data_IF_175988969035
#
_entry.id   IF_175988969035
#
_cell.length_a   1.000
_cell.length_b   1.000
_cell.length_c   1.000
_cell.angle_alpha   90.00
_cell.angle_beta   90.00
_cell.angle_gamma   90.00
#
_symmetry.space_group_name_H-M   'P 1'
#
loop_
_entity.id
_entity.type
_entity.pdbx_description
1 polymer ?
#
# COMPACT_ATOMS: atom_id res chain seq x y z
N UNK A 1 -23.61 4.75 5.19
CA UNK A 1 -22.84 4.87 5.88
C UNK A 1 -21.93 3.59 5.77
N UNK A 2 -22.64 2.56 6.34
CA UNK A 2 -22.03 1.12 6.98
C UNK A 2 -21.58 0.73 5.59
N UNK A 3 -21.56 0.27 4.53
CA UNK A 3 -21.47 -0.03 3.27
C UNK A 3 -20.07 0.26 2.84
N UNK A 4 -20.03 1.69 3.15
CA UNK A 4 -18.14 2.30 2.84
C UNK A 4 -17.54 2.23 3.67
N UNK A 5 -17.69 1.95 5.09
CA UNK A 5 -16.82 1.74 6.08
C UNK A 5 -16.19 0.17 5.95
N UNK A 6 -17.05 -0.96 5.76
CA UNK A 6 -17.03 -2.02 5.57
C UNK A 6 -15.99 -2.71 4.01
N UNK A 7 -16.15 -1.77 3.11
CA UNK A 7 -14.92 -1.87 2.39
C UNK A 7 -13.52 -1.20 2.45
N UNK A 8 -13.31 -0.02 3.01
CA UNK A 8 -12.42 0.31 3.51
C UNK A 8 -11.55 -0.73 4.45
N UNK A 9 -12.46 -0.96 5.53
CA UNK A 9 -11.85 -2.21 6.79
C UNK A 9 -11.46 -3.21 5.27
N UNK A 10 -11.74 -3.95 4.26
CA UNK A 10 -11.70 -5.07 3.27
C UNK A 10 -10.55 -4.58 3.42
N UNK A 11 -10.42 -3.77 2.47
CA UNK A 11 -9.31 -2.93 1.58
C UNK A 11 -7.73 -2.73 2.49
N UNK A 12 -7.95 -2.23 3.83
CA UNK A 12 -6.51 -1.95 5.02
C UNK A 12 -6.24 -3.72 5.16
N UNK A 13 -7.67 -4.25 5.54
CA UNK A 13 -7.31 -5.59 5.90
C UNK A 13 -6.40 -6.76 4.39
N UNK A 14 -6.65 -6.40 3.65
CA UNK A 14 -6.09 -6.73 2.36
C UNK A 14 -4.74 -6.64 2.25
N UNK A 15 -4.55 -5.64 2.27
CA UNK A 15 -3.12 -4.73 2.57
C UNK A 15 -2.55 -5.07 3.64
N UNK A 16 -2.91 -5.37 4.65
CA UNK A 16 -2.33 -5.82 6.12
C UNK A 16 -2.08 -7.59 6.05
N UNK A 17 -2.52 -8.08 4.88
CA UNK A 17 -2.53 -9.41 5.02
C UNK A 17 -1.11 -9.81 3.78
N UNK A 18 -1.69 -9.03 2.93
CA UNK A 18 -0.56 -8.89 1.73
C UNK A 18 0.78 -8.81 2.35
N UNK A 19 1.25 -7.33 3.22
CA UNK A 19 2.42 -6.79 3.94
C UNK A 19 2.72 -8.16 5.18
N UNK A 20 1.72 -8.79 5.76
CA UNK A 20 2.02 -9.81 6.36
C UNK A 20 2.58 -11.11 5.69
N UNK A 21 2.12 -11.41 4.64
CA UNK A 21 2.44 -12.72 3.75
C UNK A 21 4.51 -12.12 3.47
N UNK A 22 4.52 -10.75 3.04
CA UNK A 22 5.79 -10.76 2.52
C UNK A 22 6.50 -10.82 3.71
N UNK A 23 5.88 -9.78 5.04
CA UNK A 23 7.04 -10.35 6.25
C UNK A 23 7.50 -11.67 6.81
N UNK A 24 6.73 -12.65 6.93
CA UNK A 24 6.74 -13.80 6.97
C UNK A 24 7.62 -14.49 6.20
N UNK A 25 7.40 -14.18 4.78
CA UNK A 25 8.84 -14.57 3.97
C UNK A 25 9.96 -14.04 4.28
N UNK A 26 9.86 -12.92 4.41
CA UNK A 26 11.42 -12.15 4.85
C UNK A 26 12.33 -12.78 6.06
N UNK A 27 10.96 -13.20 7.28
CA UNK A 27 11.57 -13.58 8.40
C UNK A 27 11.84 -15.31 8.50
N UNK A 28 11.12 -15.67 7.52
CA UNK A 28 11.37 -17.38 7.28
C UNK A 28 12.73 -17.46 6.61
N UNK A 29 13.04 -16.76 5.58
CA UNK A 29 13.98 -16.50 4.84
C UNK A 29 15.55 -16.26 5.86
N UNK A 30 15.23 -15.52 6.88
CA UNK A 30 16.64 -15.39 7.66
C UNK A 30 15.99 -16.21 8.55
N UNK A 31 15.22 -17.40 8.56
CA UNK A 31 14.99 -18.18 10.26
C UNK A 31 16.34 -19.40 9.31
N UNK A 32 15.66 -19.76 8.04
CA UNK A 32 16.53 -20.79 7.61
C UNK A 32 17.53 -20.62 7.06
N UNK A 33 18.00 -19.30 7.12
CA UNK A 33 19.71 -19.35 7.19
C UNK A 33 20.25 -19.43 8.42
N UNK A 34 19.92 -18.42 9.31
CA UNK A 34 20.38 -19.02 11.39
C UNK A 34 20.13 -20.12 11.48
N UNK A 35 19.30 -20.92 11.19
CA UNK A 35 18.90 -22.56 11.25
C UNK A 35 20.07 -23.50 10.74
N UNK A 36 20.38 -23.14 9.37
CA UNK A 36 21.63 -23.81 8.95
C UNK A 36 23.02 -23.19 9.22
N UNK A 37 23.33 -21.64 9.93
CA UNK A 37 24.66 -21.25 10.50
C UNK A 37 24.11 -22.58 12.11
N UNK A 38 22.92 -22.34 12.43
CA UNK A 38 23.48 -22.80 14.00
C UNK A 38 23.57 -24.51 13.97
N UNK A 39 22.65 -24.89 12.61
CA UNK A 39 23.28 -26.64 12.65
C UNK A 39 24.59 -27.15 12.41
N UNK A 40 25.07 -25.92 11.10
CA UNK A 40 26.68 -25.55 11.30
C UNK A 40 27.42 -26.20 12.40
N UNK A 41 26.95 -24.88 13.51
CA UNK A 41 28.45 -24.46 14.25
C UNK A 41 27.78 -24.63 15.48
N UNK A 42 27.06 -25.26 15.84
CA UNK A 42 26.21 -25.50 17.18
C UNK A 42 26.37 -27.00 17.66
N UNK A 43 26.65 -27.74 18.08
CA UNK A 43 26.53 -29.34 18.46
C UNK A 43 24.85 -29.32 19.38
N UNK A 44 24.73 -28.46 19.46
CA UNK A 44 23.33 -28.91 20.44
C UNK A 44 22.00 -28.14 19.77
N UNK A 45 22.36 -27.72 19.10
CA UNK A 45 21.46 -27.31 18.02
C UNK A 45 21.21 -28.73 16.58
N UNK A 46 22.54 -29.00 16.79
CA UNK A 46 22.33 -30.14 16.16
C UNK A 46 21.71 -31.64 16.42
N UNK A 47 21.71 -31.39 18.16
CA UNK A 47 20.97 -32.74 18.77
C UNK A 47 19.25 -32.42 18.60
N UNK A 48 19.13 -31.46 18.88
CA UNK A 48 17.21 -31.03 18.68
C UNK A 48 16.88 -31.42 17.45
N UNK A 49 15.55 -32.43 17.98
CA UNK A 49 14.35 -33.24 16.59
C UNK A 49 14.34 -32.35 15.95
N UNK A 50 13.79 -32.59 14.30
CA UNK A 50 13.43 -31.72 13.44
C UNK A 50 12.45 -30.88 13.64
N UNK A 51 11.51 -31.53 14.24
CA UNK A 51 10.10 -31.02 14.63
C UNK A 51 9.87 -29.76 15.52
N UNK A 52 10.70 -29.89 16.57
CA UNK A 52 11.44 -28.97 17.14
C UNK A 52 12.17 -27.88 16.57
N UNK A 53 12.95 -27.57 15.48
CA UNK A 53 13.20 -26.87 15.01
C UNK A 53 12.53 -26.30 13.84
N UNK A 54 11.34 -27.53 13.18
CA UNK A 54 10.28 -26.32 12.52
C UNK A 54 9.53 -25.73 13.49
N UNK A 55 9.30 -25.55 14.71
CA UNK A 55 9.24 -24.72 15.50
C UNK A 55 9.74 -23.04 15.36
N UNK A 56 10.73 -22.87 15.33
CA UNK A 56 11.38 -21.70 15.26
C UNK A 56 11.31 -21.17 14.06
N UNK A 57 10.86 -21.99 12.81
CA UNK A 57 10.69 -21.73 11.32
C UNK A 57 9.16 -20.95 11.57
N UNK A 58 8.24 -21.90 12.04
CA UNK A 58 6.52 -21.58 12.68
C UNK A 58 6.70 -20.01 13.31
N UNK A 59 7.70 -19.92 14.01
CA UNK A 59 7.57 -18.50 15.25
C UNK A 59 8.41 -17.31 14.22
N UNK A 60 9.36 -17.65 13.42
CA UNK A 60 9.87 -16.38 12.83
C UNK A 60 8.74 -16.02 11.98
N UNK A 61 8.29 -16.68 11.13
CA UNK A 61 7.13 -16.67 9.99
C UNK A 61 5.95 -16.06 10.57
N UNK A 62 5.56 -16.23 12.01
CA UNK A 62 4.41 -16.02 12.71
C UNK A 62 5.04 -14.52 13.36
N UNK A 63 6.05 -13.79 13.79
CA UNK A 63 6.76 -12.98 13.82
C UNK A 63 7.00 -11.84 12.73
N UNK A 64 7.59 -12.35 11.78
CA UNK A 64 7.40 -11.66 10.10
C UNK A 64 6.49 -10.89 10.12
N UNK A 65 4.86 -12.00 9.82
CA UNK A 65 3.93 -11.84 9.88
C UNK A 65 3.15 -10.59 10.51
N UNK A 66 3.55 -10.48 11.93
CA UNK A 66 3.08 -9.44 12.42
C UNK A 66 3.49 -8.25 12.04
N UNK A 67 4.79 -8.16 11.83
CA UNK A 67 5.76 -7.39 11.49
C UNK A 67 5.16 -6.41 10.61
N UNK A 68 5.32 -7.51 9.07
CA UNK A 68 4.91 -7.01 7.97
C UNK A 68 3.16 -6.53 7.70
N UNK A 69 2.55 -7.20 8.52
CA UNK A 69 0.94 -6.44 8.58
C UNK A 69 0.66 -5.22 9.07
N UNK A 70 1.56 -4.56 10.35
CA UNK A 70 1.31 -4.06 11.16
C UNK A 70 2.14 -2.53 10.39
N UNK A 71 3.42 -2.88 9.91
CA UNK A 71 3.71 -1.69 8.76
C UNK A 71 2.81 -1.09 7.16
N UNK A 72 2.43 -2.96 6.70
CA UNK A 72 1.50 -2.24 5.69
C UNK A 72 -0.02 -1.40 6.33
N UNK A 73 -0.35 -2.08 7.13
CA UNK A 73 -1.55 -0.71 7.73
C UNK A 73 -1.14 0.60 8.23
N UNK A 74 0.15 0.64 8.55
CA UNK A 74 0.19 2.07 9.21
C UNK A 74 0.55 2.84 8.00
N UNK A 75 1.27 2.48 6.77
CA UNK A 75 1.24 2.93 5.39
C UNK A 75 -0.16 3.14 4.36
N UNK A 76 -0.57 2.07 4.69
CA UNK A 76 -2.22 2.05 4.15
C UNK A 76 -2.71 3.65 5.09
N UNK A 77 -2.62 3.68 5.98
CA UNK A 77 -3.69 4.54 6.91
C UNK A 77 -3.01 6.21 6.22
N UNK A 78 -1.20 5.92 6.39
CA UNK A 78 -0.55 7.38 5.67
C UNK A 78 -1.00 7.78 4.21
N UNK A 79 -1.55 6.42 3.04
CA UNK A 79 -1.74 6.74 2.04
C UNK A 79 -2.73 7.45 1.91
N UNK A 80 -4.12 7.07 2.87
CA UNK A 80 -5.05 7.54 2.45
C UNK A 80 -5.44 8.98 3.06
N UNK A 81 -4.39 9.39 4.27
CA UNK A 81 -4.61 10.82 4.67
C UNK A 81 -3.96 11.62 3.58
N UNK A 82 -3.13 11.18 3.00
CA UNK A 82 -1.99 11.81 1.84
C UNK A 82 -3.03 12.49 0.62
N UNK A 83 -4.21 11.42 0.40
CA UNK A 83 -4.95 10.90 -0.83
C UNK A 83 -6.05 12.12 -0.24
N UNK A 84 -6.20 12.18 0.94
CA UNK A 84 -7.23 13.50 1.58
C UNK A 84 -7.01 14.66 1.04
N UNK A 85 -5.85 14.72 1.51
CA UNK A 85 -5.11 15.91 1.85
C UNK A 85 -5.18 16.51 0.15
N UNK A 86 -4.64 15.95 -1.07
CA UNK A 86 -4.42 15.99 -2.11
C UNK A 86 -5.92 16.54 -3.17
N UNK A 87 -6.81 15.52 -2.46
CA UNK A 87 -8.54 15.89 -3.16
C UNK A 87 -9.23 17.04 -2.23
N UNK A 88 -8.57 17.56 -1.15
CA UNK A 88 -9.01 19.05 -0.36
C UNK A 88 -8.23 19.87 -0.97
N UNK A 89 -6.80 19.71 -1.61
CA UNK A 89 -6.19 20.70 -2.10
C UNK A 89 -6.97 21.06 -3.69
N UNK A 90 -7.44 20.11 -4.62
CA UNK A 90 -7.40 20.09 -5.80
C UNK A 90 -9.13 20.71 -5.67
N UNK A 91 -9.84 20.90 -4.98
CA UNK A 91 -11.22 21.00 -4.53
C UNK A 91 -10.97 22.75 -4.59
N UNK A 92 -9.77 22.96 -3.60
CA UNK A 92 -9.14 24.25 -3.12
C UNK A 92 -9.11 25.12 -4.68
N UNK A 93 -8.37 24.43 -5.23
CA UNK A 93 -7.60 24.65 -6.91
C UNK A 93 -8.88 25.18 -7.56
N UNK A 94 -9.76 24.12 -7.84
CA UNK A 94 -10.85 24.45 -9.21
C UNK A 94 -12.00 25.25 -8.54
N UNK A 95 -11.64 25.73 -7.08
CA UNK A 95 -13.05 26.32 -6.48
C UNK A 95 -12.23 28.21 -6.75
N UNK A 96 -10.87 28.35 -6.72
CA UNK A 96 -10.26 29.16 -6.74
C UNK A 96 -9.83 29.42 -8.18
N UNK A 97 -9.74 28.85 -9.56
CA UNK A 97 -9.18 28.99 -10.87
C UNK A 97 -9.99 28.20 -11.76
N UNK A 98 -11.39 27.52 -11.28
CA UNK A 98 -12.28 26.98 -12.51
C UNK A 98 -11.44 26.10 -12.50
N UNK A 99 -12.49 25.35 -12.65
CA UNK A 99 -12.39 23.43 -13.00
C UNK A 99 -11.75 23.34 -13.97
N UNK A 100 -10.74 22.23 -14.15
CA UNK A 100 -10.68 21.74 -15.46
C UNK A 100 -11.21 21.66 -16.64
N UNK A 101 -12.54 21.09 -16.33
CA UNK A 101 -13.57 21.35 -16.98
C UNK A 101 -14.53 22.68 -17.53
N UNK A 102 -13.91 23.54 -16.63
CA UNK A 102 -14.69 24.88 -17.22
C UNK A 102 -13.73 25.64 -18.00
N UNK A 103 -12.36 25.49 -17.62
CA UNK A 103 -10.93 25.65 -18.70
C UNK A 103 -11.18 25.38 -19.85
N UNK A 104 -11.61 24.06 -20.44
CA UNK A 104 -11.51 23.27 -21.50
C UNK A 104 -12.58 24.06 -21.94
N UNK A 105 -13.96 24.02 -21.30
CA UNK A 105 -15.25 24.29 -22.23
C UNK A 105 -14.75 25.96 -22.61
N UNK A 106 -14.43 26.72 -21.49
CA UNK A 106 -14.24 27.79 -22.20
C UNK A 106 -13.19 27.84 -23.14
N UNK A 107 -11.96 27.46 -23.09
CA UNK A 107 -11.33 26.98 -24.34
C UNK A 107 -11.79 26.89 -25.49
N UNK A 108 -12.44 26.04 -25.59
CA UNK A 108 -13.54 25.08 -26.76
C UNK A 108 -14.57 26.46 -27.70
N UNK A 109 -15.10 27.27 -25.84
CA UNK A 109 -15.76 28.43 -26.79
C UNK A 109 -14.76 29.20 -27.40
N UNK A 110 -13.64 29.74 -27.08
CA UNK A 110 -12.91 30.76 -27.38
C UNK A 110 -12.69 30.08 -28.93
N UNK A 111 -12.14 29.35 -29.21
CA UNK A 111 -11.27 28.24 -30.86
C UNK A 111 -12.58 28.43 -31.57
N UNK A 112 -13.67 28.06 -30.99
CA UNK A 112 -15.28 28.41 -31.75
C UNK A 112 -15.58 29.74 -32.44
N UNK A 113 -15.03 30.63 -31.10
CA UNK A 113 -15.77 32.20 -32.03
C UNK A 113 -14.78 32.62 -32.98
N UNK A 114 -13.45 32.21 -32.45
CA UNK A 114 -12.41 32.88 -33.24
C UNK A 114 -12.50 31.86 -34.85
N UNK A 115 -12.86 30.91 -35.32
CA UNK A 115 -13.28 30.23 -36.91
C UNK A 115 -14.66 31.06 -37.11
N UNK A 116 -15.45 31.85 -36.66
CA UNK A 116 -16.59 32.29 -36.92
C UNK A 116 -16.25 33.58 -37.69
N UNK A 117 -14.95 34.55 -36.89
CA UNK A 117 -14.16 36.19 -37.44
C UNK A 117 -13.76 35.86 -38.73
N UNK A 118 -12.81 34.50 -38.90
CA UNK A 118 -12.42 34.53 -39.94
C UNK A 118 -13.21 34.42 -41.72
N UNK A 119 -14.65 33.46 -41.39
CA UNK A 119 -15.18 33.71 -42.39
C UNK A 119 -15.66 34.33 -43.21
N UNK A 120 -15.55 35.74 -42.94
CA UNK A 120 -16.25 36.94 -42.81
C UNK A 120 -15.62 38.11 -43.56
N UNK A 121 -14.04 37.54 -44.32
CA UNK A 121 -13.29 38.37 -44.55
C UNK A 121 -12.69 38.25 -46.15
#
# INVERSE_FOLDING_TARGET
>A
MRLIKQNDDDLAAEAAMRGGFIGAFKYSTVALFAGAVLHATSPRFRAIRPPQKGWLMVAASLAGFGNGSDTAFTNYERRDREMQIRLANQKRHDILYGSAEEKRATATALSASASDTNASA
#
